data_IF_105131167307
#
_entry.id   IF_105131167307
#
_cell.length_a   1.000
_cell.length_b   1.000
_cell.length_c   1.000
_cell.angle_alpha   90.00
_cell.angle_beta   90.00
_cell.angle_gamma   90.00
#
_symmetry.space_group_name_H-M   'P 1'
#
loop_
_entity.id
_entity.type
_entity.pdbx_description
1 polymer ?
#
# COMPACT_ATOMS: atom_id res chain seq x y z
N UNK A 1 -34.93 19.33 -53.22
CA UNK A 1 -35.29 18.80 -51.15
C UNK A 1 -34.36 17.71 -51.52
N UNK A 2 -33.38 17.84 -50.51
CA UNK A 2 -32.34 16.03 -50.48
C UNK A 2 -33.13 15.38 -49.93
N UNK A 3 -33.31 13.88 -50.06
CA UNK A 3 -33.31 13.06 -48.91
C UNK A 3 -33.32 12.76 -47.72
N UNK A 4 -32.26 13.50 -47.37
CA UNK A 4 -32.51 13.16 -45.78
C UNK A 4 -33.04 14.37 -44.97
N UNK A 5 -33.45 15.56 -46.05
CA UNK A 5 -33.85 16.91 -45.41
C UNK A 5 -35.44 16.58 -45.18
N UNK A 6 -36.07 15.37 -46.38
CA UNK A 6 -37.08 15.23 -45.63
C UNK A 6 -36.91 14.15 -44.64
N UNK A 7 -36.42 13.31 -44.88
CA UNK A 7 -36.43 12.36 -43.12
C UNK A 7 -35.77 12.75 -42.45
N UNK A 8 -35.51 14.19 -42.07
CA UNK A 8 -35.35 14.93 -41.20
C UNK A 8 -36.92 15.68 -40.34
N UNK A 9 -37.53 15.72 -41.65
CA UNK A 9 -39.20 16.30 -41.21
C UNK A 9 -39.82 15.19 -40.55
N UNK A 10 -39.43 14.49 -41.21
CA UNK A 10 -40.46 12.88 -40.98
C UNK A 10 -39.75 12.28 -39.64
N UNK A 11 -38.57 12.16 -39.02
CA UNK A 11 -38.37 12.08 -37.51
C UNK A 11 -39.03 13.29 -36.84
N UNK A 12 -39.08 14.00 -36.99
CA UNK A 12 -39.35 15.69 -36.02
C UNK A 12 -40.76 15.32 -35.53
N UNK A 13 -41.64 14.50 -36.77
CA UNK A 13 -42.63 14.34 -36.79
C UNK A 13 -42.73 13.06 -36.05
N UNK A 14 -41.67 12.20 -35.20
CA UNK A 14 -41.97 11.20 -34.33
C UNK A 14 -41.85 9.82 -35.36
N UNK A 15 -41.64 9.83 -36.58
CA UNK A 15 -41.12 8.70 -37.32
C UNK A 15 -39.57 8.14 -36.78
N UNK A 16 -39.99 6.48 -36.80
CA UNK A 16 -38.66 6.05 -36.03
C UNK A 16 -37.83 5.78 -38.01
N UNK A 17 -36.07 5.41 -37.15
CA UNK A 17 -35.69 5.15 -38.35
C UNK A 17 -35.67 3.99 -38.82
N UNK A 18 -36.48 3.35 -38.84
CA UNK A 18 -36.77 1.91 -39.42
C UNK A 18 -37.44 1.99 -40.63
N UNK A 19 -39.13 2.86 -40.02
CA UNK A 19 -40.14 3.47 -41.19
C UNK A 19 -39.26 4.18 -42.21
N UNK A 20 -38.40 5.03 -41.42
CA UNK A 20 -37.91 6.09 -42.48
C UNK A 20 -36.94 5.28 -43.40
N UNK A 21 -36.20 4.66 -43.19
CA UNK A 21 -35.69 4.17 -43.89
C UNK A 21 -36.15 2.47 -45.08
N UNK A 22 -37.49 2.58 -44.52
CA UNK A 22 -38.42 1.78 -45.53
C UNK A 22 -39.05 2.99 -46.76
N UNK A 23 -39.76 4.02 -46.17
CA UNK A 23 -40.69 4.94 -46.86
C UNK A 23 -39.42 5.38 -48.00
N UNK A 24 -38.22 5.64 -47.70
CA UNK A 24 -36.98 6.64 -48.66
C UNK A 24 -36.37 4.92 -49.63
N UNK A 25 -36.53 3.84 -49.16
CA UNK A 25 -35.89 2.73 -49.72
C UNK A 25 -34.70 3.03 -49.38
N UNK A 26 -33.91 3.28 -48.07
CA UNK A 26 -32.34 3.15 -47.68
C UNK A 26 -32.18 2.08 -46.47
N UNK A 27 -30.78 2.08 -46.63
CA UNK A 27 -30.62 0.92 -45.28
C UNK A 27 -30.80 1.84 -44.12
N UNK A 28 -30.80 1.69 -43.01
CA UNK A 28 -31.02 1.79 -41.62
C UNK A 28 -29.70 2.60 -40.76
N UNK A 29 -28.59 2.22 -41.54
CA UNK A 29 -27.10 2.18 -41.64
C UNK A 29 -27.22 4.07 -42.12
N UNK A 30 -27.88 4.31 -43.47
CA UNK A 30 -27.75 5.02 -43.93
C UNK A 30 -28.64 5.99 -43.38
N UNK A 31 -29.73 6.52 -42.59
CA UNK A 31 -30.85 7.12 -41.88
C UNK A 31 -29.70 7.22 -40.82
N UNK A 32 -28.77 6.59 -40.22
CA UNK A 32 -27.88 6.73 -38.70
C UNK A 32 -26.81 7.57 -39.37
N UNK A 33 -26.37 7.43 -40.58
CA UNK A 33 -24.98 8.48 -41.25
C UNK A 33 -25.74 9.86 -41.63
N UNK A 34 -26.94 9.63 -42.08
CA UNK A 34 -27.53 11.18 -42.15
C UNK A 34 -27.48 11.93 -40.07
N UNK A 35 -28.31 11.31 -39.65
CA UNK A 35 -28.44 11.91 -38.11
C UNK A 35 -26.86 12.20 -37.54
N UNK A 36 -25.82 11.24 -37.99
CA UNK A 36 -24.31 11.70 -37.36
C UNK A 36 -23.77 13.05 -37.79
N UNK A 37 -24.20 13.23 -39.19
CA UNK A 37 -23.11 14.18 -40.49
C UNK A 37 -24.45 15.32 -40.38
N UNK A 38 -25.61 15.24 -40.86
CA UNK A 38 -26.31 16.50 -41.39
C UNK A 38 -26.88 17.16 -40.16
N UNK A 39 -28.28 16.20 -39.33
CA UNK A 39 -28.86 16.27 -38.03
C UNK A 39 -28.26 16.59 -36.56
N UNK A 40 -27.44 16.50 -36.44
CA UNK A 40 -26.74 16.57 -35.16
C UNK A 40 -26.22 18.51 -35.16
N UNK A 41 -25.88 18.85 -36.36
CA UNK A 41 -26.04 20.31 -36.33
C UNK A 41 -27.35 21.20 -36.67
N UNK A 42 -28.15 20.38 -37.03
CA UNK A 42 -29.17 21.25 -37.07
C UNK A 42 -30.32 21.22 -35.62
N UNK A 43 -29.98 20.03 -35.13
CA UNK A 43 -30.41 19.85 -33.62
C UNK A 43 -29.83 20.66 -32.71
N UNK A 44 -28.79 21.49 -33.01
CA UNK A 44 -27.96 22.14 -32.04
C UNK A 44 -28.53 23.53 -32.44
N UNK A 45 -28.94 24.24 -33.70
CA UNK A 45 -29.18 24.74 -33.78
C UNK A 45 -30.65 25.22 -33.46
N UNK A 46 -31.77 24.37 -33.65
CA UNK A 46 -33.20 24.21 -33.19
C UNK A 46 -33.47 23.93 -31.69
N UNK A 47 -32.36 23.62 -31.15
CA UNK A 47 -32.63 23.89 -29.84
C UNK A 47 -31.01 23.92 -29.07
N UNK A 48 -30.81 25.16 -28.51
CA UNK A 48 -29.31 25.33 -28.04
C UNK A 48 -29.48 24.19 -26.71
N UNK A 49 -27.99 23.64 -26.23
CA UNK A 49 -28.02 22.79 -25.03
C UNK A 49 -28.20 23.63 -23.65
N UNK A 50 -28.83 23.53 -22.81
CA UNK A 50 -29.07 24.21 -21.31
C UNK A 50 -27.45 24.81 -21.09
N UNK A 51 -26.75 25.86 -20.55
CA UNK A 51 -25.66 26.52 -20.06
C UNK A 51 -25.15 25.05 -18.55
N UNK A 52 -23.93 24.71 -19.36
CA UNK A 52 -23.50 23.37 -18.42
C UNK A 52 -22.82 24.45 -17.11
N UNK A 53 -23.92 24.04 -16.17
CA UNK A 53 -23.44 24.59 -14.80
C UNK A 53 -23.06 23.17 -13.95
N UNK A 54 -21.84 22.97 -13.51
CA UNK A 54 -21.19 22.14 -13.17
C UNK A 54 -22.31 21.67 -12.07
N UNK A 55 -23.04 20.50 -12.14
CA UNK A 55 -23.67 19.62 -11.14
C UNK A 55 -23.07 18.51 -11.41
N UNK A 56 -22.02 18.03 -9.62
CA UNK A 56 -20.84 17.40 -8.93
C UNK A 56 -22.39 16.16 -8.68
N UNK A 57 -22.13 15.36 -10.19
CA UNK A 57 -23.14 14.03 -9.96
C UNK A 57 -22.46 13.64 -8.39
N UNK A 58 -23.04 13.28 -7.26
CA UNK A 58 -23.32 12.34 -6.10
C UNK A 58 -22.90 11.01 -6.82
N UNK A 59 -22.18 10.08 -6.25
CA UNK A 59 -22.16 8.72 -6.32
C UNK A 59 -22.75 8.16 -5.52
N UNK A 60 -24.00 7.88 -5.89
CA UNK A 60 -25.26 7.44 -4.84
C UNK A 60 -24.63 5.76 -4.73
N UNK A 61 -23.55 5.27 -3.37
CA UNK A 61 -23.85 4.30 -3.40
C UNK A 61 -24.61 4.00 -1.71
N UNK A 62 -25.90 3.58 -2.13
CA UNK A 62 -26.68 3.34 -0.87
C UNK A 62 -25.71 2.27 0.31
N UNK A 63 -25.29 2.98 1.29
CA UNK A 63 -24.55 2.68 2.15
C UNK A 63 -25.55 2.27 3.17
N UNK A 64 -25.60 0.86 3.24
CA UNK A 64 -26.41 0.14 4.54
C UNK A 64 -25.99 1.14 5.85
N UNK A 65 -27.12 1.58 6.19
CA UNK A 65 -27.13 1.15 7.62
C UNK A 65 -26.57 0.39 8.29
N UNK A 66 -25.24 0.34 8.60
CA UNK A 66 -24.74 -0.36 9.57
C UNK A 66 -25.00 1.06 10.76
N UNK A 67 -25.36 0.20 11.57
CA UNK A 67 -25.92 0.56 13.24
C UNK A 67 -24.43 0.08 14.34
N UNK A 68 -23.65 0.76 14.11
CA UNK A 68 -23.17 0.61 15.44
C UNK A 68 -23.49 0.50 16.47
N UNK A 69 -24.20 0.16 17.44
CA UNK A 69 -24.95 0.09 18.63
C UNK A 69 -23.67 0.57 19.43
N UNK A 70 -23.07 2.19 19.62
CA UNK A 70 -22.45 2.04 20.94
C UNK A 70 -23.30 2.69 21.65
N UNK A 71 -23.29 1.99 22.76
CA UNK A 71 -24.00 2.22 24.09
C UNK A 71 -23.97 3.02 24.84
N UNK A 72 -23.41 4.63 24.00
CA UNK A 72 -23.09 5.58 25.19
C UNK A 72 -24.26 6.46 24.56
N UNK A 73 -25.18 7.00 25.95
CA UNK A 73 -26.41 7.91 26.06
C UNK A 73 -25.74 9.71 26.10
N UNK A 74 -24.33 9.52 26.32
CA UNK A 74 -23.83 11.42 26.31
C UNK A 74 -23.55 11.64 25.29
N UNK A 75 -23.19 10.96 24.06
CA UNK A 75 -23.01 11.10 22.81
C UNK A 75 -24.08 11.15 21.78
N UNK A 76 -24.09 12.49 20.81
CA UNK A 76 -25.56 12.06 19.93
C UNK A 76 -24.93 11.76 18.40
N UNK A 77 -26.13 10.92 18.12
CA UNK A 77 -25.82 9.68 17.25
C UNK A 77 -24.67 10.23 16.13
N UNK A 78 -24.64 11.27 15.58
CA UNK A 78 -23.74 11.99 14.98
C UNK A 78 -22.25 12.18 15.18
N UNK A 79 -22.42 11.99 16.76
CA UNK A 79 -20.65 12.03 17.40
C UNK A 79 -19.77 10.40 17.26
N UNK A 80 -21.00 9.70 17.68
CA UNK A 80 -20.67 8.28 17.86
C UNK A 80 -20.40 7.80 16.40
N UNK A 81 -20.98 8.53 15.27
CA UNK A 81 -20.50 8.38 13.69
C UNK A 81 -19.22 8.62 13.36
N UNK A 82 -18.89 9.89 14.17
CA UNK A 82 -17.67 10.51 13.67
C UNK A 82 -16.66 9.92 14.52
N UNK A 83 -16.71 9.24 15.58
CA UNK A 83 -15.76 8.50 16.49
C UNK A 83 -15.74 7.04 14.97
N UNK A 84 -16.53 6.39 14.53
CA UNK A 84 -16.45 5.31 13.71
C UNK A 84 -15.67 5.51 12.83
N UNK A 85 -16.33 6.81 12.00
CA UNK A 85 -15.35 7.17 10.32
C UNK A 85 -14.04 7.54 10.96
N UNK A 86 -13.91 8.08 11.80
CA UNK A 86 -12.19 7.89 12.71
C UNK A 86 -11.46 7.26 12.64
N UNK A 87 -12.17 6.22 13.48
CA UNK A 87 -11.36 4.80 13.37
C UNK A 87 -11.11 4.26 12.08
N UNK A 88 -12.17 4.69 11.09
CA UNK A 88 -11.94 3.87 9.77
C UNK A 88 -10.91 4.90 8.64
N UNK A 89 -10.92 6.20 8.68
CA UNK A 89 -9.96 6.92 7.94
C UNK A 89 -8.56 7.22 8.69
N UNK A 90 -9.31 7.27 10.00
CA UNK A 90 -7.65 8.27 10.90
C UNK A 90 -7.35 9.65 10.01
N UNK A 91 -8.53 10.22 10.18
CA UNK A 91 -9.05 11.61 9.59
C UNK A 91 -10.10 12.45 9.98
N UNK A 92 -9.78 13.34 11.23
CA UNK A 92 -11.12 14.03 11.33
C UNK A 92 -12.08 15.08 10.74
N UNK A 93 -11.20 15.77 9.79
CA UNK A 93 -11.98 16.30 8.75
C UNK A 93 -12.56 15.35 7.72
N UNK A 94 -12.40 14.16 7.17
CA UNK A 94 -12.90 13.32 6.20
C UNK A 94 -14.06 12.69 7.24
N UNK A 95 -14.03 12.29 8.95
CA UNK A 95 -14.81 11.56 9.36
C UNK A 95 -16.43 12.48 9.50
N UNK A 96 -15.52 13.91 9.89
CA UNK A 96 -16.58 15.05 10.11
C UNK A 96 -17.50 15.19 8.89
N UNK A 97 -16.77 15.08 7.62
CA UNK A 97 -17.84 15.00 6.64
C UNK A 97 -18.81 14.27 6.03
N UNK A 98 -18.12 12.69 6.58
CA UNK A 98 -19.41 11.58 6.41
C UNK A 98 -20.17 11.59 7.46
N UNK A 99 -20.18 11.97 9.11
CA UNK A 99 -21.14 12.01 10.10
C UNK A 99 -21.80 13.08 10.13
N UNK A 100 -21.55 14.16 10.03
CA UNK A 100 -22.52 15.64 9.16
C UNK A 100 -22.57 15.99 8.41
N UNK A 101 -22.20 15.28 7.23
CA UNK A 101 -22.92 15.29 5.74
C UNK A 101 -22.50 16.75 5.04
N UNK A 102 -21.54 17.46 5.83
CA UNK A 102 -21.05 18.77 5.42
C UNK A 102 -19.70 18.73 4.20
N UNK A 103 -19.97 20.36 3.78
CA UNK A 103 -18.99 20.81 2.97
C UNK A 103 -17.40 20.31 3.27
N UNK A 104 -16.50 20.49 2.68
CA UNK A 104 -15.02 20.44 3.27
C UNK A 104 -14.34 21.41 3.91
N UNK A 105 -14.61 22.41 3.99
CA UNK A 105 -14.71 23.76 4.40
C UNK A 105 -15.17 23.90 5.83
N UNK A 106 -16.07 23.85 5.81
CA UNK A 106 -17.22 23.62 6.96
C UNK A 106 -16.16 22.00 8.09
N UNK A 107 -16.25 20.95 7.64
CA UNK A 107 -15.87 19.95 8.33
C UNK A 107 -14.35 20.00 8.69
N UNK A 108 -13.57 21.21 7.54
CA UNK A 108 -12.43 21.31 8.14
C UNK A 108 -12.12 21.92 9.39
N UNK A 109 -12.90 22.98 9.89
CA UNK A 109 -12.68 24.23 10.73
C UNK A 109 -13.71 23.34 12.15
N UNK A 110 -14.15 22.24 11.82
CA UNK A 110 -15.00 21.68 12.97
C UNK A 110 -14.60 20.77 13.63
N UNK A 111 -13.89 19.90 12.57
CA UNK A 111 -13.28 18.77 12.99
C UNK A 111 -12.05 18.50 14.03
N UNK A 112 -11.19 19.36 14.17
CA UNK A 112 -10.60 19.45 15.18
C UNK A 112 -11.09 19.63 16.42
N UNK A 113 -12.05 20.72 16.64
CA UNK A 113 -12.66 21.31 17.73
C UNK A 113 -13.77 20.10 18.78
N UNK A 114 -14.24 19.36 17.50
CA UNK A 114 -14.86 18.01 17.73
C UNK A 114 -14.02 16.61 18.42
N UNK A 115 -12.79 16.62 17.97
CA UNK A 115 -12.03 15.61 18.60
C UNK A 115 -11.20 16.09 20.10
N UNK A 116 -11.24 17.62 19.91
CA UNK A 116 -10.76 17.86 21.15
C UNK A 116 -11.41 17.90 22.25
N UNK A 117 -12.78 17.93 22.20
CA UNK A 117 -13.58 17.20 23.11
C UNK A 117 -13.71 16.16 24.26
N UNK A 118 -13.64 16.04 25.48
CA UNK A 118 -12.69 15.12 26.49
C UNK A 118 -14.14 14.15 25.89
N UNK A 119 -15.62 14.16 25.85
CA UNK A 119 -15.86 13.11 25.53
C UNK A 119 -16.20 12.22 24.28
N UNK A 120 -15.45 12.87 23.43
CA UNK A 120 -15.12 12.19 22.34
C UNK A 120 -13.45 11.58 22.25
N UNK A 121 -12.52 11.79 22.83
CA UNK A 121 -11.56 11.16 23.23
C UNK A 121 -11.83 10.05 24.09
N UNK A 122 -12.84 9.92 25.26
CA UNK A 122 -13.11 8.97 26.17
C UNK A 122 -13.25 8.02 25.40
N UNK A 123 -14.87 7.53 24.33
CA UNK A 123 -15.17 7.21 23.36
C UNK A 123 -14.16 6.77 22.60
N UNK A 124 -13.37 7.22 21.71
CA UNK A 124 -12.22 6.80 21.06
C UNK A 124 -11.46 6.24 21.84
N UNK A 125 -11.20 6.31 22.96
CA UNK A 125 -10.10 5.47 23.82
C UNK A 125 -10.89 4.28 23.93
N UNK A 126 -11.95 3.88 24.43
CA UNK A 126 -13.15 2.83 24.54
C UNK A 126 -12.96 2.43 23.32
N UNK A 127 -13.48 2.71 21.90
CA UNK A 127 -13.37 1.65 20.82
C UNK A 127 -11.76 1.65 20.49
N UNK A 128 -10.97 2.07 20.87
CA UNK A 128 -9.82 1.49 20.32
C UNK A 128 -9.28 0.49 21.03
N UNK A 129 -9.47 0.93 22.61
CA UNK A 129 -9.48 -1.00 23.66
C UNK A 129 -10.01 -2.21 23.07
N UNK A 130 -11.22 -1.84 22.94
CA UNK A 130 -12.29 -2.84 22.49
C UNK A 130 -11.84 -3.57 20.73
N UNK A 131 -11.14 -2.71 20.03
CA UNK A 131 -10.51 -3.12 18.69
C UNK A 131 -9.22 -3.76 18.71
N UNK A 132 -8.70 -3.40 19.73
CA UNK A 132 -7.39 -3.65 20.14
C UNK A 132 -7.14 -5.30 20.98
N UNK A 133 -8.66 -5.24 21.88
CA UNK A 133 -9.30 -6.37 22.44
C UNK A 133 -9.76 -7.67 21.64
N UNK A 134 -10.30 -7.21 20.46
CA UNK A 134 -10.64 -8.28 18.95
C UNK A 134 -9.39 -8.51 18.09
N UNK A 135 -8.33 -7.33 17.72
CA UNK A 135 -7.37 -7.79 17.45
C UNK A 135 -6.46 -8.30 18.16
N UNK A 136 -6.22 -9.51 18.48
CA UNK A 136 -5.05 -10.25 19.25
C UNK A 136 -3.46 -10.30 19.11
N UNK A 137 -3.38 -8.91 18.21
CA UNK A 137 -1.99 -8.05 17.82
C UNK A 137 -1.51 -7.05 18.32
N UNK A 138 -0.64 -7.34 19.80
CA UNK A 138 -0.15 -5.92 20.13
C UNK A 138 1.19 -5.36 19.66
N UNK A 139 1.53 -4.13 20.21
CA UNK A 139 2.69 -3.44 19.82
C UNK A 139 4.05 -4.06 19.84
N UNK A 140 3.97 -5.19 21.53
CA UNK A 140 4.57 -5.97 21.45
C UNK A 140 5.19 -7.00 19.73
N UNK A 141 3.98 -7.77 19.80
CA UNK A 141 3.97 -8.38 18.72
C UNK A 141 4.69 -7.77 17.33
N UNK A 142 4.17 -6.40 17.23
CA UNK A 142 5.15 -6.02 15.90
C UNK A 142 6.38 -5.93 16.18
N UNK A 143 6.92 -5.22 17.38
CA UNK A 143 8.42 -5.22 17.52
C UNK A 143 9.05 -6.50 17.52
N UNK A 144 8.36 -7.65 17.74
CA UNK A 144 9.04 -9.09 17.76
C UNK A 144 9.08 -9.40 16.47
N UNK A 145 7.88 -8.92 15.47
CA UNK A 145 8.15 -9.10 13.67
C UNK A 145 9.57 -8.20 13.44
N UNK A 146 9.47 -6.77 13.66
CA UNK A 146 10.81 -6.36 13.41
C UNK A 146 12.17 -6.91 13.90
N UNK A 147 12.18 -7.36 15.24
CA UNK A 147 13.38 -7.84 16.01
C UNK A 147 13.75 -8.78 14.88
N UNK A 148 12.77 -9.71 14.55
CA UNK A 148 12.98 -11.66 13.45
C UNK A 148 13.71 -10.72 12.17
N UNK A 149 12.92 -9.79 11.54
CA UNK A 149 13.52 -9.36 9.90
C UNK A 149 14.61 -8.48 10.46
N UNK A 150 14.98 -8.15 11.53
CA UNK A 150 16.54 -7.44 11.76
C UNK A 150 17.66 -8.67 12.12
N UNK A 151 17.18 -9.96 12.94
CA UNK A 151 18.07 -10.94 13.43
C UNK A 151 18.01 -12.16 11.89
N UNK A 152 17.62 -12.22 11.16
CA UNK A 152 17.35 -12.63 9.87
C UNK A 152 18.52 -12.89 9.28
N UNK A 153 19.31 -14.15 8.67
CA UNK A 153 19.69 -14.07 8.16
C UNK A 153 19.88 -15.02 6.63
N UNK A 154 20.03 -14.97 5.32
CA UNK A 154 19.95 -15.03 4.13
C UNK A 154 20.48 -16.60 3.89
N UNK A 155 21.48 -16.91 4.87
CA UNK A 155 22.00 -18.61 4.60
C UNK A 155 21.15 -19.34 5.67
N UNK A 156 20.00 -18.89 6.30
CA UNK A 156 18.86 -19.39 6.81
C UNK A 156 17.66 -20.17 5.83
N UNK A 157 17.72 -19.82 4.74
CA UNK A 157 16.98 -19.84 3.54
C UNK A 157 18.07 -20.18 2.24
N UNK A 158 18.79 -19.73 1.88
CA UNK A 158 19.47 -20.42 0.68
C UNK A 158 20.44 -20.92 1.15
N UNK A 159 21.16 -21.84 0.56
CA UNK A 159 22.56 -22.92 -0.02
C UNK A 159 23.16 -22.44 -0.94
N UNK A 160 24.59 -22.59 -1.04
CA UNK A 160 25.49 -22.52 -1.85
C UNK A 160 26.47 -23.44 -2.16
N UNK A 161 26.40 -24.52 -3.02
CA UNK A 161 26.89 -25.65 -3.20
C UNK A 161 28.10 -24.80 -4.54
N UNK A 162 29.61 -26.18 -3.61
CA UNK A 162 30.54 -25.46 -5.52
C UNK A 162 30.46 -27.22 -5.85
N UNK A 163 30.07 -26.82 -7.10
CA UNK A 163 30.02 -28.11 -8.23
C UNK A 163 31.39 -28.28 -8.84
N UNK A 164 31.88 -28.80 -9.18
CA UNK A 164 32.87 -29.03 -9.50
C UNK A 164 32.51 -29.83 -10.89
N UNK A 165 33.21 -29.21 -12.41
CA UNK A 165 32.63 -29.69 -13.70
C UNK A 165 33.43 -29.86 -14.77
N UNK A 166 33.63 -31.02 -15.08
CA UNK A 166 35.01 -30.88 -16.40
C UNK A 166 34.83 -29.87 -18.06
N UNK A 167 35.88 -29.33 -18.24
CA UNK A 167 35.59 -27.53 -19.15
C UNK A 167 35.39 -28.79 -20.73
N UNK A 168 34.83 -28.67 -21.32
CA UNK A 168 34.39 -29.24 -22.44
C UNK A 168 34.71 -28.17 -23.77
N UNK A 169 35.09 -28.07 -24.43
CA UNK A 169 35.25 -27.53 -25.56
C UNK A 169 34.18 -28.01 -26.78
N UNK A 170 33.89 -26.75 -27.94
CA UNK A 170 32.35 -26.43 -28.69
C UNK A 170 32.08 -28.04 -29.30
N UNK A 171 33.61 -28.90 -29.71
CA UNK A 171 33.14 -30.55 -30.05
C UNK A 171 32.68 -31.72 -28.97
N UNK A 172 32.29 -30.83 -27.72
CA UNK A 172 32.52 -31.82 -26.94
C UNK A 172 33.45 -32.45 -25.97
N UNK A 173 34.67 -32.54 -26.30
CA UNK A 173 36.03 -33.07 -25.99
C UNK A 173 36.56 -32.61 -24.35
N UNK A 174 37.21 -33.41 -23.94
CA UNK A 174 37.65 -32.62 -22.58
C UNK A 174 38.98 -31.34 -22.44
N UNK A 175 38.71 -30.13 -22.25
CA UNK A 175 40.00 -29.26 -22.56
C UNK A 175 41.23 -29.68 -21.22
N UNK A 176 42.58 -29.46 -21.85
CA UNK A 176 43.02 -29.93 -21.13
C UNK A 176 44.28 -28.63 -21.50
N UNK A 177 45.11 -28.40 -19.92
CA UNK A 177 46.29 -27.72 -20.07
C UNK A 177 47.31 -27.82 -20.79
N UNK A 178 48.72 -26.77 -21.02
CA UNK A 178 49.42 -27.08 -21.99
C UNK A 178 50.06 -28.35 -21.57
N UNK A 179 50.33 -28.86 -20.08
CA UNK A 179 50.90 -29.70 -19.62
C UNK A 179 50.24 -31.29 -19.51
N UNK A 180 49.31 -31.20 -20.23
CA UNK A 180 47.92 -32.49 -20.54
C UNK A 180 47.12 -32.66 -19.06
N UNK A 181 46.91 -31.85 -18.20
CA UNK A 181 46.03 -31.70 -16.82
C UNK A 181 44.64 -31.05 -17.99
N UNK A 182 43.53 -32.23 -17.16
CA UNK A 182 42.94 -31.10 -17.20
C UNK A 182 41.76 -30.24 -16.48
N UNK A 183 40.91 -29.28 -17.45
CA UNK A 183 40.50 -28.30 -16.90
C UNK A 183 39.03 -28.40 -16.24
N UNK A 184 39.18 -27.83 -14.62
CA UNK A 184 38.13 -28.17 -14.09
C UNK A 184 37.85 -26.34 -14.02
N UNK A 185 36.17 -26.96 -14.30
CA UNK A 185 35.66 -25.59 -14.04
C UNK A 185 34.75 -25.72 -12.53
N UNK A 186 34.23 -24.19 -11.87
CA UNK A 186 33.54 -24.13 -11.08
C UNK A 186 32.77 -23.57 -10.51
N UNK A 187 31.35 -24.05 -10.47
CA UNK A 187 30.26 -23.10 -10.21
C UNK A 187 29.18 -22.94 -9.23
N UNK A 188 28.98 -22.04 -8.33
CA UNK A 188 28.26 -22.18 -7.03
C UNK A 188 26.75 -22.14 -7.73
N UNK A 189 26.19 -23.30 -7.25
CA UNK A 189 24.58 -23.74 -7.27
C UNK A 189 24.02 -22.88 -6.05
N UNK A 190 23.15 -21.76 -6.45
CA UNK A 190 22.52 -21.39 -5.31
C UNK A 190 20.68 -22.79 -5.55
N UNK A 191 20.63 -22.97 -4.10
CA UNK A 191 19.51 -23.60 -3.33
C UNK A 191 18.74 -23.07 -2.52
N UNK A 192 17.54 -22.86 -2.49
CA UNK A 192 16.29 -22.38 -1.42
C UNK A 192 15.77 -23.82 -0.96
N UNK A 193 15.88 -23.94 0.59
CA UNK A 193 15.88 -24.83 1.33
C UNK A 193 14.26 -24.98 1.25
N UNK A 194 13.63 -25.98 1.75
CA UNK A 194 12.46 -26.12 2.05
C UNK A 194 11.64 -25.47 2.50
N UNK A 195 10.51 -24.56 2.14
CA UNK A 195 9.57 -23.80 2.94
C UNK A 195 9.25 -24.70 4.23
N UNK A 196 9.41 -26.22 4.48
CA UNK A 196 9.29 -26.59 5.76
C UNK A 196 10.18 -26.62 7.17
N UNK A 197 11.61 -26.25 6.67
CA UNK A 197 12.69 -25.64 7.17
C UNK A 197 13.62 -24.58 7.55
N UNK A 198 12.16 -23.33 6.84
CA UNK A 198 12.58 -21.79 7.36
C UNK A 198 11.21 -20.94 7.61
N UNK A 199 11.52 -19.90 8.00
CA UNK A 199 10.07 -18.97 7.89
C UNK A 199 9.80 -18.15 6.84
N UNK A 200 8.94 -18.42 6.21
CA UNK A 200 8.54 -17.75 4.91
C UNK A 200 8.17 -16.18 5.40
N UNK A 201 8.17 -16.17 6.39
CA UNK A 201 7.56 -14.34 6.58
C UNK A 201 8.47 -13.46 6.47
N UNK A 202 10.42 -13.98 6.89
CA UNK A 202 11.01 -12.86 6.56
C UNK A 202 11.54 -12.81 5.17
N UNK A 203 10.60 -13.51 4.37
CA UNK A 203 11.39 -13.46 2.94
C UNK A 203 10.28 -12.30 2.16
N UNK A 204 11.32 -11.44 1.33
CA UNK A 204 9.85 -10.55 0.70
C UNK A 204 10.12 -10.84 -0.40
N UNK A 205 10.57 -11.76 -1.03
CA UNK A 205 10.79 -12.20 -2.51
C UNK A 205 11.61 -13.31 -3.17
N UNK A 206 10.23 -14.23 -3.36
CA UNK A 206 11.59 -15.65 -4.39
C UNK A 206 11.15 -15.87 -5.89
N UNK A 207 12.05 -15.99 -6.86
CA UNK A 207 11.86 -16.11 -8.12
C UNK A 207 12.86 -16.73 -8.80
N UNK A 208 12.40 -17.64 -9.88
CA UNK A 208 12.96 -18.28 -10.70
C UNK A 208 13.09 -18.06 -12.04
N UNK A 209 14.37 -17.12 -12.11
CA UNK A 209 14.76 -17.15 -13.93
C UNK A 209 15.77 -17.72 -15.01
N UNK A 210 15.54 -17.42 -15.53
CA UNK A 210 16.26 -18.29 -16.69
C UNK A 210 18.08 -18.36 -16.20
N UNK A 211 18.40 -17.90 -15.58
CA UNK A 211 19.94 -17.51 -14.54
C UNK A 211 19.69 -17.82 -13.53
N UNK A 212 18.53 -18.74 -12.84
CA UNK A 212 18.93 -19.05 -11.35
C UNK A 212 17.68 -18.59 -10.51
N UNK A 213 17.68 -18.66 -9.10
CA UNK A 213 16.83 -18.59 -8.37
C UNK A 213 17.51 -16.92 -7.50
N UNK A 214 16.79 -16.29 -7.48
CA UNK A 214 16.84 -14.63 -7.23
C UNK A 214 15.74 -14.65 -5.11
N UNK A 215 16.51 -14.69 -4.03
CA UNK A 215 15.54 -14.69 -2.99
C UNK A 215 15.78 -13.33 -2.61
N UNK A 216 14.86 -12.64 -2.06
CA UNK A 216 15.13 -10.65 -1.83
C UNK A 216 14.81 -10.91 -0.24
N UNK A 217 15.22 -10.54 0.90
CA UNK A 217 14.76 -10.38 2.35
C UNK A 217 13.97 -8.75 2.44
N UNK A 218 13.82 -8.80 3.54
CA UNK A 218 12.96 -7.26 4.06
C UNK A 218 14.32 -7.19 4.36
N UNK A 219 14.45 -5.78 4.58
CA UNK A 219 15.06 -4.29 4.89
C UNK A 219 15.67 -4.70 6.08
N UNK A 220 16.67 -5.30 6.53
CA UNK A 220 17.08 -5.29 8.14
C UNK A 220 17.45 -3.84 8.46
N UNK A 221 17.88 -2.81 7.73
CA UNK A 221 18.36 -1.66 8.47
C UNK A 221 17.32 -0.70 8.69
N UNK A 222 16.01 -1.00 7.70
CA UNK A 222 14.62 -0.31 8.43
C UNK A 222 14.06 -0.73 9.24
N UNK A 223 13.89 -2.36 9.42
CA UNK A 223 13.87 -3.00 10.83
C UNK A 223 14.43 -2.37 12.04
N UNK A 224 15.79 -2.26 11.85
CA UNK A 224 16.49 -1.75 12.87
C UNK A 224 16.10 -0.22 13.32
N UNK A 225 16.31 0.70 12.45
CA UNK A 225 15.65 2.23 12.55
C UNK A 225 14.48 2.09 13.10
N UNK A 226 13.47 1.33 12.75
CA UNK A 226 11.95 1.14 13.57
C UNK A 226 12.35 0.99 14.78
N UNK A 227 12.95 -0.09 15.23
CA UNK A 227 13.19 -0.33 16.89
C UNK A 227 13.60 0.31 17.65
N UNK A 228 14.90 1.28 16.82
CA UNK A 228 16.03 2.81 17.72
C UNK A 228 14.93 3.48 18.04
N UNK A 229 13.81 4.15 17.20
CA UNK A 229 12.74 4.90 17.74
C UNK A 229 11.53 4.42 18.45
N UNK A 230 11.61 3.55 18.67
CA UNK A 230 10.83 3.07 20.19
C UNK A 230 11.66 2.86 21.36
N UNK A 231 12.95 2.59 21.16
CA UNK A 231 13.77 2.68 22.18
C UNK A 231 14.47 3.77 22.56
N UNK A 232 13.62 5.16 22.08
CA UNK A 232 13.57 6.23 22.53
C UNK A 232 15.14 6.66 22.30
N UNK A 233 15.43 6.19 21.59
CA UNK A 233 17.36 6.34 21.09
C UNK A 233 17.34 7.61 19.86
N UNK A 234 16.89 8.88 19.93
CA UNK A 234 17.86 9.63 19.42
C UNK A 234 18.94 9.96 19.14
N UNK A 235 19.19 9.44 20.55
CA UNK A 235 20.96 9.71 21.17
C UNK A 235 21.74 8.30 20.78
N UNK A 236 21.25 7.20 20.49
CA UNK A 236 21.83 5.91 19.95
C UNK A 236 21.91 6.25 18.70
N UNK A 237 20.98 6.62 17.78
CA UNK A 237 21.29 6.95 16.18
C UNK A 237 22.22 7.73 16.03
N UNK A 238 22.53 9.17 16.71
CA UNK A 238 23.04 9.86 16.79
C UNK A 238 24.88 9.07 16.93
N UNK A 239 25.38 8.73 17.57
CA UNK A 239 26.08 7.69 17.80
C UNK A 239 26.89 6.93 17.15
N UNK A 240 25.73 6.20 16.57
CA UNK A 240 25.66 4.83 15.29
C UNK A 240 26.21 5.95 14.21
N UNK A 241 25.70 6.89 13.78
CA UNK A 241 25.98 8.01 12.73
C UNK A 241 27.08 8.50 12.74
N UNK A 242 27.60 8.61 13.92
CA UNK A 242 28.69 9.50 14.02
C UNK A 242 29.94 8.37 13.76
N UNK A 243 29.84 7.00 13.93
CA UNK A 243 30.59 5.85 14.17
C UNK A 243 30.85 5.86 12.49
N UNK A 244 29.03 5.97 11.56
CA UNK A 244 29.81 5.30 10.25
C UNK A 244 30.27 6.75 9.05
N UNK A 245 30.37 7.79 10.10
CA UNK A 245 31.06 9.06 9.41
C UNK A 245 32.18 8.93 9.79
N UNK A 246 33.51 8.20 9.56
CA UNK A 246 34.92 8.03 9.93
C UNK A 246 35.23 9.43 10.75
N UNK A 247 35.59 9.12 11.94
CA UNK A 247 36.50 10.16 12.44
C UNK A 247 37.83 9.30 13.20
N UNK A 248 38.62 8.45 12.48
CA UNK A 248 40.01 7.57 13.34
C UNK A 248 39.98 8.71 14.76
N UNK A 249 40.16 8.05 15.37
CA UNK A 249 40.39 8.42 16.75
C UNK A 249 40.44 7.77 18.03
N UNK A 250 41.56 6.40 17.82
CA UNK A 250 42.31 6.06 18.79
C UNK A 250 41.81 5.08 20.26
N UNK A 251 42.59 4.13 20.31
CA UNK A 251 42.16 2.73 21.37
C UNK A 251 41.58 2.89 22.35
N UNK A 252 41.19 4.05 22.92
CA UNK A 252 40.51 4.71 24.28
C UNK A 252 39.55 4.08 24.43
N UNK A 253 38.59 4.60 23.04
CA UNK A 253 36.81 4.16 23.33
C UNK A 253 36.14 3.16 23.23
N UNK A 254 37.33 1.79 22.89
CA UNK A 254 36.57 0.42 23.07
C UNK A 254 36.64 0.13 24.72
N UNK A 255 37.10 0.63 25.55
CA UNK A 255 37.39 0.31 26.69
C UNK A 255 35.80 1.16 27.41
N UNK A 256 35.73 2.32 27.24
CA UNK A 256 34.55 3.14 27.87
C UNK A 256 33.02 2.42 27.31
N UNK A 257 33.07 1.88 26.19
CA UNK A 257 31.63 2.17 25.81
C UNK A 257 31.37 0.47 26.49
N UNK A 258 32.44 -0.44 26.73
CA UNK A 258 32.13 -1.81 27.64
C UNK A 258 31.80 -1.42 29.02
N UNK A 259 32.31 -0.28 29.59
CA UNK A 259 31.91 0.52 30.73
C UNK A 259 30.69 0.84 31.22
N UNK A 260 30.16 1.44 30.02
CA UNK A 260 28.87 2.21 29.72
C UNK A 260 27.62 1.07 29.74
N UNK A 261 27.82 0.23 28.99
CA UNK A 261 26.79 -0.92 28.61
C UNK A 261 26.79 -1.96 30.17
N UNK A 262 27.86 -2.38 30.56
CA UNK A 262 28.13 -3.10 31.99
C UNK A 262 27.48 -2.04 33.17
N UNK A 263 27.57 -0.34 32.90
CA UNK A 263 26.97 -0.05 34.08
C UNK A 263 25.24 0.33 33.91
N UNK A 264 25.02 0.31 32.57
CA UNK A 264 23.43 0.77 32.15
C UNK A 264 22.78 -0.82 32.48
N UNK A 265 23.29 -1.86 32.43
CA UNK A 265 22.95 -3.54 32.55
C UNK A 265 22.79 -3.56 34.47
N UNK A 266 23.66 -3.24 35.46
CA UNK A 266 23.32 -3.29 36.46
C UNK A 266 22.74 -2.13 36.95
N UNK A 267 22.43 -0.99 36.35
CA UNK A 267 21.08 0.06 36.84
C UNK A 267 19.77 -0.92 36.75
N UNK A 268 19.69 -1.37 36.00
CA UNK A 268 18.57 -2.04 35.46
C UNK A 268 18.63 -3.10 36.16
N UNK A 269 19.59 -4.33 37.31
CA UNK A 269 19.47 -5.06 38.07
C UNK A 269 18.71 -4.73 39.57
N UNK A 270 19.09 -3.68 40.08
CA UNK A 270 19.08 -2.98 40.92
C UNK A 270 17.70 -2.28 40.88
N UNK A 271 17.27 -1.85 39.93
CA UNK A 271 15.98 -1.72 39.85
C UNK A 271 14.69 -2.92 40.51
N UNK A 272 15.04 -3.97 39.96
CA UNK A 272 14.53 -5.15 39.64
C UNK A 272 14.05 -6.33 40.94
N UNK A 273 14.77 -5.51 42.08
CA UNK A 273 14.97 -5.83 43.61
C UNK A 273 14.68 -5.13 44.91
N UNK A 274 13.60 -4.64 44.10
CA UNK A 274 13.06 -3.12 45.14
C UNK A 274 11.15 -3.10 45.47
#
# INVERSE_FOLDING_TARGET
MEKWELAYKDRQQGMKYKEIAEKYGVSINTVKAWKSRKWNKQDQASNPPPKKVAHKKEKGCTQKKLQPVIDNDELTEQQKMFCLFYLQHFNATKAYQQAYQCDYNSARAAAPRLLAKVSIKEELHTLKAELQQDIFVDVKDLITEYIKQFSADITDFVEVDLTEYEVRDKAGNKVKTKDGEQVIGRINEVYVRSSKDFDGSLVKKITQGKDGISVEMYDKQKAMSELMKYLGGDALREAQLSKLTGNDGTTNDQENWKKAVIEAANKRAVTDNG
#
